data_IF_135867200944
#
_entry.id   IF_135867200944
#
_cell.length_a   1.000
_cell.length_b   1.000
_cell.length_c   1.000
_cell.angle_alpha   90.00
_cell.angle_beta   90.00
_cell.angle_gamma   90.00
#
_symmetry.space_group_name_H-M   'P 1'
#
loop_
_entity.id
_entity.type
_entity.pdbx_description
1 polymer ?
#
# COMPACT_ATOMS: atom_id res chain seq x y z
N UNK A 1 -53.07 -22.49 4.58
CA UNK A 1 -52.65 -21.42 4.00
C UNK A 1 -51.80 -20.49 5.13
N UNK A 2 -50.57 -20.26 4.26
CA UNK A 2 -49.53 -19.62 5.78
C UNK A 2 -50.10 -17.98 5.83
N UNK A 3 -50.66 -17.25 6.76
CA UNK A 3 -50.62 -16.25 7.14
C UNK A 3 -49.46 -15.28 6.46
N UNK A 4 -50.04 -14.34 5.45
CA UNK A 4 -49.18 -13.52 4.52
C UNK A 4 -49.14 -12.37 6.15
N UNK A 5 -47.81 -11.81 6.59
CA UNK A 5 -47.96 -11.01 7.40
C UNK A 5 -47.13 -9.92 6.37
N UNK A 6 -48.39 -8.59 6.59
CA UNK A 6 -48.15 -7.82 5.49
C UNK A 6 -46.76 -6.90 5.73
N UNK A 7 -45.83 -7.03 5.25
CA UNK A 7 -44.97 -6.18 5.15
C UNK A 7 -44.84 -4.26 4.92
N UNK A 8 -44.62 -3.28 6.40
CA UNK A 8 -44.81 -2.15 5.99
C UNK A 8 -43.64 -1.94 4.95
N UNK A 9 -42.36 -2.12 5.41
CA UNK A 9 -41.51 -1.76 4.37
C UNK A 9 -40.24 -2.92 4.73
N UNK A 10 -39.61 -3.07 3.28
CA UNK A 10 -38.60 -3.73 3.38
C UNK A 10 -37.14 -3.69 3.46
N UNK A 11 -36.41 -4.27 4.02
CA UNK A 11 -35.02 -3.99 4.25
C UNK A 11 -34.19 -4.18 3.13
N UNK A 12 -33.26 -3.04 2.91
CA UNK A 12 -31.90 -3.26 1.58
C UNK A 12 -30.89 -4.22 2.23
N UNK A 13 -31.47 -5.50 2.03
CA UNK A 13 -30.16 -6.98 1.87
C UNK A 13 -29.11 -6.38 0.73
N UNK A 14 -28.01 -7.20 1.30
CA UNK A 14 -27.33 -6.65 -0.22
C UNK A 14 -26.85 -8.24 -0.24
N UNK A 15 -27.08 -9.23 0.82
CA UNK A 15 -26.59 -10.68 0.37
C UNK A 15 -28.10 -11.26 0.66
N UNK A 16 -28.54 -12.34 0.09
CA UNK A 16 -29.84 -13.18 0.44
C UNK A 16 -29.14 -14.33 0.91
N UNK A 17 -29.81 -14.81 2.54
CA UNK A 17 -29.02 -16.21 3.12
C UNK A 17 -30.27 -17.02 2.40
N UNK A 18 -30.47 -16.94 1.04
CA UNK A 18 -31.34 -18.31 0.59
C UNK A 18 -30.61 -19.38 0.27
N UNK A 19 -31.48 -20.62 0.16
CA UNK A 19 -30.83 -21.91 -0.43
C UNK A 19 -31.72 -22.54 -1.34
N UNK A 20 -30.94 -22.94 -2.53
CA UNK A 20 -32.11 -23.72 -3.04
C UNK A 20 -32.48 -25.39 -2.72
N UNK A 21 -33.82 -25.54 -3.01
CA UNK A 21 -34.55 -26.60 -2.47
C UNK A 21 -33.57 -27.89 -3.08
N UNK A 22 -32.77 -27.90 -4.35
CA UNK A 22 -32.27 -28.94 -4.71
C UNK A 22 -30.90 -29.07 -3.93
N UNK A 23 -30.50 -28.63 -3.41
CA UNK A 23 -29.21 -28.34 -2.42
C UNK A 23 -29.37 -28.93 -0.99
N UNK A 24 -28.84 -28.91 -0.15
CA UNK A 24 -29.10 -29.04 1.58
C UNK A 24 -29.92 -28.23 2.19
N UNK A 25 -31.29 -28.09 1.64
CA UNK A 25 -32.26 -27.36 2.45
C UNK A 25 -32.79 -27.71 3.38
N UNK A 26 -32.18 -26.82 4.68
CA UNK A 26 -33.12 -26.78 5.80
C UNK A 26 -34.71 -26.66 6.55
N UNK A 27 -35.26 -27.56 5.85
CA UNK A 27 -37.22 -27.03 5.69
C UNK A 27 -37.13 -26.08 7.08
N UNK A 28 -36.74 -25.94 8.00
CA UNK A 28 -37.00 -25.49 9.37
C UNK A 28 -36.51 -24.00 9.42
N UNK A 29 -35.03 -23.94 8.69
CA UNK A 29 -34.53 -22.12 9.34
C UNK A 29 -34.37 -21.38 7.07
N UNK A 30 -34.45 -22.75 6.81
CA UNK A 30 -34.03 -22.13 4.94
C UNK A 30 -34.97 -21.38 4.54
N UNK A 31 -34.93 -19.98 3.35
CA UNK A 31 -35.31 -19.11 2.60
C UNK A 31 -35.13 -20.39 1.87
N UNK A 32 -36.27 -20.56 0.51
CA UNK A 32 -36.35 -20.84 -0.49
C UNK A 32 -35.75 -19.67 -1.43
N UNK A 33 -34.54 -19.96 -2.42
CA UNK A 33 -34.34 -19.60 -3.48
C UNK A 33 -35.32 -19.47 -4.42
N UNK A 34 -35.54 -18.94 -5.50
CA UNK A 34 -36.28 -18.61 -6.78
C UNK A 34 -35.77 -17.83 -7.88
N UNK A 35 -36.01 -18.21 -8.72
CA UNK A 35 -34.94 -18.03 -10.01
C UNK A 35 -35.07 -16.40 -10.25
N UNK A 36 -36.08 -15.90 -9.94
CA UNK A 36 -36.23 -14.31 -9.76
C UNK A 36 -36.26 -13.62 -8.57
N UNK A 37 -36.11 -14.14 -7.05
CA UNK A 37 -36.22 -13.92 -6.01
C UNK A 37 -35.79 -12.43 -5.66
N UNK A 38 -37.00 -11.61 -5.49
CA UNK A 38 -36.59 -9.69 -5.34
C UNK A 38 -36.13 -9.72 -3.55
N UNK A 39 -36.24 -8.32 -3.18
CA UNK A 39 -36.20 -8.22 -2.17
C UNK A 39 -37.13 -8.26 -1.24
N UNK A 40 -38.24 -8.31 -1.69
CA UNK A 40 -39.57 -7.76 -1.22
C UNK A 40 -39.92 -9.72 -1.03
N UNK A 41 -40.01 -10.27 -2.17
CA UNK A 41 -40.13 -11.81 -1.64
C UNK A 41 -38.94 -12.19 -0.55
N UNK A 42 -37.92 -12.13 -0.51
CA UNK A 42 -36.86 -12.69 0.49
C UNK A 42 -37.23 -11.58 1.64
N UNK A 43 -37.58 -10.81 2.14
CA UNK A 43 -37.78 -9.90 3.38
C UNK A 43 -39.26 -10.61 3.62
N UNK A 44 -40.07 -11.29 3.32
CA UNK A 44 -41.70 -11.55 3.01
C UNK A 44 -41.02 -12.89 3.27
N UNK A 45 -40.55 -13.87 2.75
CA UNK A 45 -40.30 -15.02 3.34
C UNK A 45 -39.22 -15.29 4.50
N UNK A 46 -38.52 -14.01 5.20
CA UNK A 46 -37.71 -14.22 6.06
C UNK A 46 -38.69 -13.92 7.41
N UNK A 47 -39.49 -13.00 7.62
CA UNK A 47 -40.70 -13.01 8.24
C UNK A 47 -41.20 -13.60 8.45
N UNK A 48 -42.15 -13.83 7.39
CA UNK A 48 -42.84 -15.30 7.57
C UNK A 48 -42.31 -17.02 8.64
N UNK A 49 -41.05 -17.02 7.85
CA UNK A 49 -40.22 -17.93 8.64
C UNK A 49 -39.98 -17.42 10.20
N UNK A 50 -39.38 -15.84 10.66
CA UNK A 50 -39.47 -15.30 11.66
C UNK A 50 -40.70 -15.96 12.81
N UNK A 51 -41.84 -15.79 11.94
CA UNK A 51 -43.08 -16.10 13.07
C UNK A 51 -43.48 -17.49 12.63
N UNK A 52 -42.91 -18.47 12.18
CA UNK A 52 -43.32 -19.66 11.99
C UNK A 52 -42.59 -20.52 12.88
N UNK A 53 -41.10 -19.95 13.26
CA UNK A 53 -40.03 -21.09 14.07
C UNK A 53 -40.69 -20.83 15.46
N UNK A 54 -40.70 -21.91 16.63
CA UNK A 54 -40.43 -21.47 17.74
C UNK A 54 -39.82 -20.61 18.28
N UNK A 55 -40.40 -20.17 20.03
CA UNK A 55 -39.53 -18.70 20.41
C UNK A 55 -38.00 -19.37 20.95
N UNK A 56 -37.76 -21.05 21.08
CA UNK A 56 -36.22 -21.53 21.77
C UNK A 56 -35.63 -21.61 20.31
N UNK A 57 -36.21 -21.28 18.95
CA UNK A 57 -35.29 -21.76 17.82
C UNK A 57 -34.98 -20.87 17.07
N UNK A 58 -35.25 -19.00 17.90
CA UNK A 58 -34.84 -17.92 17.49
C UNK A 58 -33.39 -17.80 17.00
N UNK A 59 -32.25 -18.25 18.34
CA UNK A 59 -30.88 -18.09 18.23
C UNK A 59 -30.26 -18.94 17.18
N UNK A 60 -31.37 -20.49 16.92
CA UNK A 60 -30.57 -21.26 16.06
C UNK A 60 -30.81 -20.86 14.54
N UNK A 61 -31.94 -20.38 14.63
CA UNK A 61 -32.80 -19.85 13.25
C UNK A 61 -31.73 -17.60 12.88
N UNK A 62 -30.98 -17.61 13.91
CA UNK A 62 -29.94 -16.39 13.56
C UNK A 62 -28.52 -17.16 12.97
N UNK A 63 -28.02 -17.60 14.32
CA UNK A 63 -26.81 -18.67 13.92
C UNK A 63 -26.65 -19.51 12.52
N UNK A 64 -27.71 -20.06 12.37
CA UNK A 64 -27.98 -20.53 10.67
C UNK A 64 -27.82 -19.53 9.51
N UNK A 65 -28.49 -18.44 9.31
CA UNK A 65 -28.57 -17.51 8.23
C UNK A 65 -27.16 -16.90 8.51
N UNK A 66 -26.53 -16.81 9.44
CA UNK A 66 -25.16 -16.30 9.45
C UNK A 66 -24.20 -16.89 8.89
N UNK A 67 -24.14 -18.08 8.70
CA UNK A 67 -23.85 -19.18 7.94
C UNK A 67 -23.45 -19.43 6.46
N UNK A 68 -24.75 -18.75 6.32
CA UNK A 68 -24.93 -18.66 4.67
C UNK A 68 -24.55 -17.56 3.87
N UNK A 69 -23.93 -16.33 4.58
CA UNK A 69 -23.64 -15.14 3.99
C UNK A 69 -22.36 -14.78 4.46
N UNK A 70 -21.55 -14.15 3.27
CA UNK A 70 -20.23 -13.66 3.47
C UNK A 70 -20.00 -12.39 4.56
N UNK A 71 -21.26 -11.78 4.61
CA UNK A 71 -21.06 -10.61 5.92
C UNK A 71 -22.35 -11.19 6.67
N UNK A 72 -21.88 -11.55 7.77
CA UNK A 72 -22.99 -12.18 8.82
C UNK A 72 -23.41 -10.83 9.71
N UNK A 73 -22.39 -9.59 9.95
CA UNK A 73 -22.46 -8.52 10.77
C UNK A 73 -23.50 -7.71 9.89
N UNK A 74 -23.55 -7.39 8.63
CA UNK A 74 -23.81 -6.71 7.72
C UNK A 74 -25.43 -7.32 7.71
N UNK A 75 -25.54 -8.68 7.43
CA UNK A 75 -26.77 -9.57 7.25
C UNK A 75 -27.64 -9.31 8.45
N UNK A 76 -27.75 -9.28 9.75
CA UNK A 76 -27.55 -8.97 11.09
C UNK A 76 -28.39 -7.52 11.19
N UNK A 77 -27.27 -6.67 10.67
CA UNK A 77 -27.71 -5.26 10.62
C UNK A 77 -29.27 -4.96 9.60
N UNK A 78 -29.01 -5.68 8.78
CA UNK A 78 -30.54 -5.56 7.78
C UNK A 78 -31.76 -6.10 8.16
N UNK A 79 -31.50 -7.66 9.03
CA UNK A 79 -32.48 -8.39 9.98
C UNK A 79 -33.09 -7.59 10.55
N UNK A 80 -32.39 -6.98 11.89
CA UNK A 80 -32.58 -5.77 13.06
C UNK A 80 -33.39 -5.23 12.39
N UNK A 81 -32.85 -4.21 11.44
CA UNK A 81 -34.13 -3.39 10.39
C UNK A 81 -34.93 -3.71 10.16
N UNK A 82 -35.43 -4.79 9.59
CA UNK A 82 -36.49 -5.51 8.88
C UNK A 82 -37.68 -5.31 9.83
N UNK A 83 -36.89 -6.11 11.24
CA UNK A 83 -37.70 -6.07 12.91
C UNK A 83 -38.37 -4.75 12.38
N UNK A 84 -37.36 -4.13 12.77
CA UNK A 84 -37.76 -2.79 13.60
C UNK A 84 -38.95 -1.88 12.79
N UNK A 85 -38.64 -2.09 11.42
CA UNK A 85 -39.66 -1.10 10.74
C UNK A 85 -40.53 -2.04 10.44
N UNK A 86 -40.62 -2.91 10.86
CA UNK A 86 -42.31 -4.28 10.95
C UNK A 86 -42.76 -4.26 12.75
N UNK A 87 -42.79 -3.33 13.71
CA UNK A 87 -42.57 -3.75 14.73
C UNK A 87 -43.89 -4.07 14.84
N UNK A 88 -45.38 -3.37 14.44
CA UNK A 88 -46.43 -3.15 14.48
C UNK A 88 -47.17 -4.73 14.10
N UNK A 89 -46.37 -5.76 13.40
CA UNK A 89 -46.35 -7.22 13.41
C UNK A 89 -46.15 -7.82 15.25
N UNK A 90 -45.51 -7.17 16.03
CA UNK A 90 -45.41 -7.67 16.94
C UNK A 90 -46.29 -7.41 17.80
N UNK A 91 -47.29 -6.43 17.62
CA UNK A 91 -47.94 -6.06 18.78
C UNK A 91 -48.58 -7.07 19.42
N UNK A 92 -49.21 -6.87 20.91
CA UNK A 92 -49.36 -8.14 21.95
C UNK A 92 -48.43 -8.87 22.64
N UNK A 93 -48.65 -9.56 23.80
CA UNK A 93 -47.59 -10.02 24.65
C UNK A 93 -46.75 -11.12 24.02
N UNK A 94 -47.44 -12.10 23.41
CA UNK A 94 -46.63 -13.60 23.25
C UNK A 94 -45.74 -12.83 21.81
N UNK A 95 -46.09 -11.76 20.49
CA UNK A 95 -45.64 -11.24 19.97
C UNK A 95 -44.40 -10.37 20.60
N UNK A 96 -44.99 -9.32 21.26
CA UNK A 96 -43.44 -8.88 21.83
C UNK A 96 -42.45 -9.39 22.28
N UNK A 97 -42.49 -10.06 23.18
CA UNK A 97 -41.80 -10.97 23.60
C UNK A 97 -40.85 -11.71 22.43
N UNK A 98 -41.57 -12.34 21.45
CA UNK A 98 -40.69 -12.66 20.45
C UNK A 98 -39.62 -11.64 20.06
N UNK A 99 -40.50 -10.60 19.57
CA UNK A 99 -39.52 -9.62 19.69
C UNK A 99 -38.35 -9.10 19.83
N UNK A 100 -38.58 -9.00 21.34
CA UNK A 100 -37.18 -8.92 22.35
C UNK A 100 -36.36 -10.19 22.07
N UNK A 101 -36.80 -11.30 21.90
CA UNK A 101 -36.14 -12.10 22.11
C UNK A 101 -35.13 -12.12 20.39
N UNK A 102 -35.73 -11.96 19.39
CA UNK A 102 -34.83 -11.32 18.03
C UNK A 102 -33.75 -10.39 18.59
N UNK A 103 -34.22 -9.29 18.74
CA UNK A 103 -33.36 -7.98 19.30
C UNK A 103 -31.90 -8.59 20.16
N UNK A 104 -32.42 -9.30 21.14
CA UNK A 104 -31.79 -9.59 21.84
C UNK A 104 -30.55 -10.65 21.53
N UNK A 105 -31.47 -11.30 20.48
CA UNK A 105 -30.33 -12.56 20.25
C UNK A 105 -29.44 -12.17 19.10
N UNK A 106 -29.59 -11.69 18.20
CA UNK A 106 -29.28 -10.32 17.23
C UNK A 106 -27.74 -9.90 17.76
N UNK A 107 -28.27 -8.74 18.49
CA UNK A 107 -27.09 -7.93 19.53
C UNK A 107 -26.03 -9.24 20.02
N UNK A 108 -26.16 -10.58 20.95
CA UNK A 108 -26.07 -11.47 21.27
C UNK A 108 -24.86 -11.96 20.29
N UNK A 109 -25.25 -12.27 18.91
CA UNK A 109 -24.06 -12.60 18.14
C UNK A 109 -23.44 -12.04 17.54
N UNK A 110 -23.90 -10.83 17.44
CA UNK A 110 -23.16 -9.69 16.76
C UNK A 110 -21.40 -9.14 18.00
N UNK A 111 -22.03 -9.26 19.07
CA UNK A 111 -20.98 -9.19 19.97
C UNK A 111 -20.19 -10.46 19.67
N UNK A 112 -20.36 -11.43 20.02
CA UNK A 112 -19.66 -12.49 19.77
C UNK A 112 -18.58 -12.77 18.63
N UNK A 113 -19.82 -12.40 17.70
CA UNK A 113 -18.72 -12.30 16.38
C UNK A 113 -17.59 -11.38 16.38
N UNK A 114 -18.10 -10.05 17.08
CA UNK A 114 -16.86 -8.96 17.68
C UNK A 114 -15.66 -9.64 18.50
N UNK A 115 -16.27 -9.88 19.56
CA UNK A 115 -14.81 -10.85 20.62
C UNK A 115 -14.08 -12.14 19.63
N UNK A 116 -14.85 -12.60 18.70
CA UNK A 116 -14.55 -13.89 17.89
C UNK A 116 -13.25 -13.04 17.27
N UNK A 117 -13.47 -11.86 16.69
CA UNK A 117 -12.46 -11.42 15.87
C UNK A 117 -11.57 -10.45 16.41
N UNK A 118 -11.85 -9.71 17.57
CA UNK A 118 -10.94 -9.07 18.64
C UNK A 118 -9.47 -10.63 19.08
N UNK A 119 -10.81 -11.58 19.49
CA UNK A 119 -9.73 -13.25 19.87
C UNK A 119 -8.57 -13.16 18.20
N UNK A 120 -8.82 -13.29 17.43
CA UNK A 120 -8.37 -13.73 15.86
C UNK A 120 -7.17 -12.97 15.95
N UNK A 121 -7.11 -11.49 16.16
CA UNK A 121 -6.30 -10.31 16.21
C UNK A 121 -5.34 -10.35 17.68
N UNK A 122 -5.61 -11.58 18.30
CA UNK A 122 -4.78 -11.48 20.09
C UNK A 122 -4.28 -13.10 19.79
N UNK A 123 -4.62 -13.94 18.90
CA UNK A 123 -3.85 -14.99 19.02
C UNK A 123 -2.46 -14.79 20.04
N UNK A 124 -2.70 -15.42 21.23
CA UNK A 124 -1.10 -15.35 21.73
C UNK A 124 -0.19 -16.08 21.01
N UNK A 125 1.14 -15.79 21.07
CA UNK A 125 2.04 -16.56 20.19
C UNK A 125 2.48 -17.82 21.32
N UNK A 126 2.68 -18.92 20.66
CA UNK A 126 3.17 -19.86 21.27
C UNK A 126 4.31 -19.37 22.41
N UNK A 127 4.01 -20.13 23.78
CA UNK A 127 4.87 -19.80 24.72
C UNK A 127 6.30 -19.62 24.46
N UNK A 128 6.83 -20.30 23.65
CA UNK A 128 8.22 -20.25 23.31
C UNK A 128 8.58 -19.00 23.31
N UNK A 129 7.97 -18.07 22.02
CA UNK A 129 8.33 -17.07 21.69
C UNK A 129 7.91 -16.15 22.31
N UNK A 130 7.23 -16.03 23.78
CA UNK A 130 7.15 -15.43 24.60
C UNK A 130 8.50 -15.08 25.33
N UNK A 131 9.24 -13.63 25.14
CA UNK A 131 10.46 -13.36 26.10
C UNK A 131 9.98 -12.78 27.51
N UNK A 132 8.83 -12.31 27.55
CA UNK A 132 8.42 -12.23 29.04
C UNK A 132 6.45 -11.95 28.97
N UNK A 133 6.14 -11.37 30.10
CA UNK A 133 4.70 -11.41 30.24
C UNK A 133 4.64 -10.39 31.52
N UNK A 134 3.62 -9.46 31.46
CA UNK A 134 3.37 -8.53 32.74
C UNK A 134 1.95 -8.96 32.75
N UNK A 135 0.91 -8.51 33.83
CA UNK A 135 0.06 -8.53 33.92
C UNK A 135 -1.10 -8.22 32.53
N UNK A 136 -0.69 -7.20 32.56
CA UNK A 136 -1.77 -6.54 30.91
C UNK A 136 -1.19 -6.68 29.69
N UNK A 137 -0.04 -7.54 29.21
CA UNK A 137 0.25 -7.71 28.29
C UNK A 137 1.61 -8.75 27.93
N UNK A 138 1.68 -9.47 26.68
CA UNK A 138 2.92 -10.25 26.89
C UNK A 138 4.32 -9.41 25.39
N UNK A 139 5.48 -9.74 26.05
CA UNK A 139 6.47 -9.26 25.10
C UNK A 139 7.45 -10.18 24.00
N UNK A 140 6.89 -10.44 23.09
CA UNK A 140 7.48 -11.24 22.31
C UNK A 140 8.65 -10.58 21.10
N UNK A 141 9.82 -10.77 20.81
CA UNK A 141 11.06 -9.79 20.36
C UNK A 141 10.51 -10.52 18.60
N UNK A 142 10.23 -11.55 18.50
CA UNK A 142 9.38 -12.17 17.13
C UNK A 142 8.76 -11.09 16.84
N UNK A 143 7.40 -11.21 17.55
CA UNK A 143 5.86 -10.48 17.26
C UNK A 143 6.76 -8.67 17.00
N UNK A 144 7.61 -8.67 17.69
CA UNK A 144 7.72 -7.17 17.71
C UNK A 144 8.56 -7.24 16.45
N UNK A 145 9.64 -8.20 16.15
CA UNK A 145 9.99 -8.08 14.58
C UNK A 145 9.58 -7.92 13.20
N UNK A 146 8.13 -8.98 13.50
CA UNK A 146 7.16 -9.32 12.21
C UNK A 146 6.63 -7.68 12.00
N UNK A 147 6.22 -7.08 13.19
CA UNK A 147 5.31 -5.32 13.05
C UNK A 147 6.75 -4.83 12.72
N UNK A 148 7.39 -4.77 13.34
CA UNK A 148 8.80 -3.80 13.06
C UNK A 148 9.11 -3.95 11.26
N UNK A 149 9.20 -5.02 10.76
CA UNK A 149 9.58 -4.90 9.25
C UNK A 149 8.40 -4.62 8.71
N UNK A 150 7.11 -4.79 8.96
CA UNK A 150 5.68 -3.75 8.01
C UNK A 150 6.14 -2.62 8.01
N UNK A 151 6.94 -1.82 8.85
CA UNK A 151 7.33 -0.05 9.05
C UNK A 151 7.95 -0.04 7.52
N UNK A 152 8.14 1.22 6.71
CA UNK A 152 8.24 1.75 5.50
C UNK A 152 9.87 2.14 5.90
N UNK A 153 10.22 3.00 6.68
CA UNK A 153 10.93 4.02 7.12
C UNK A 153 12.23 3.84 8.31
N UNK A 154 13.34 3.64 8.18
CA UNK A 154 14.16 2.63 9.26
C UNK A 154 14.37 3.78 10.36
N UNK A 155 13.75 5.11 10.44
CA UNK A 155 13.14 5.86 11.83
C UNK A 155 12.27 5.13 12.50
N UNK A 156 10.92 4.93 11.49
CA UNK A 156 10.09 4.66 12.13
C UNK A 156 10.05 3.29 12.96
N UNK A 157 11.11 2.70 12.28
CA UNK A 157 11.31 1.21 13.10
C UNK A 157 12.16 1.27 14.51
N UNK A 158 13.20 2.11 14.13
CA UNK A 158 14.12 2.70 15.80
C UNK A 158 12.88 2.91 16.42
N UNK A 159 11.98 4.19 16.51
CA UNK A 159 10.96 4.59 16.69
C UNK A 159 9.81 3.32 17.73
N UNK A 160 9.15 2.46 17.15
CA UNK A 160 8.84 1.53 17.50
C UNK A 160 9.28 0.67 18.29
N UNK A 161 10.86 0.12 17.59
CA UNK A 161 11.40 -0.17 18.57
C UNK A 161 12.02 -0.19 19.78
N UNK A 162 12.17 1.68 20.15
CA UNK A 162 12.51 2.33 21.59
C UNK A 162 11.14 2.36 22.15
N UNK A 163 10.09 2.58 21.35
CA UNK A 163 8.62 2.08 22.35
C UNK A 163 8.81 1.31 22.77
N UNK A 164 8.77 0.04 21.98
CA UNK A 164 8.67 -1.01 23.00
C UNK A 164 10.07 -1.68 24.28
N UNK A 165 10.68 -1.22 23.82
CA UNK A 165 11.86 -1.05 25.30
C UNK A 165 11.45 -0.01 25.95
N UNK A 166 10.75 0.29 25.96
CA UNK A 166 10.31 1.39 26.80
C UNK A 166 9.10 0.63 27.22
N UNK A 167 7.98 0.44 27.08
CA UNK A 167 7.19 -0.25 27.85
C UNK A 167 7.43 -1.63 28.26
N UNK A 168 8.39 -2.33 27.98
CA UNK A 168 8.74 -3.37 28.51
C UNK A 168 9.64 -2.85 29.53
N UNK A 169 10.10 -1.80 30.08
CA UNK A 169 11.44 -1.50 31.08
C UNK A 169 10.30 -0.73 31.95
N UNK A 170 8.71 -0.18 31.44
CA UNK A 170 7.87 0.12 32.49
C UNK A 170 7.46 -0.67 33.32
N UNK A 171 7.30 -1.78 32.36
CA UNK A 171 5.99 -3.05 32.57
C UNK A 171 6.36 -3.92 34.18
N UNK A 172 5.38 -4.38 34.68
CA UNK A 172 5.49 -4.63 35.90
C UNK A 172 5.94 -6.62 35.57
N UNK A 173 6.50 -6.86 35.22
CA UNK A 173 7.41 -8.27 34.63
C UNK A 173 7.17 -9.41 35.81
N UNK A 174 5.53 -10.07 35.29
CA UNK A 174 5.27 -11.20 36.35
C UNK A 174 6.56 -12.24 36.01
N UNK A 175 6.58 -12.43 34.28
CA UNK A 175 7.85 -13.94 34.47
C UNK A 175 8.29 -13.53 33.06
N UNK A 176 9.69 -13.74 33.29
CA UNK A 176 10.30 -13.96 32.16
C UNK A 176 10.98 -15.57 31.78
N UNK A 177 11.24 -15.65 30.37
CA UNK A 177 11.72 -16.89 29.62
C UNK A 177 12.97 -17.07 29.46
N UNK A 178 13.68 -17.79 30.64
CA UNK A 178 14.51 -18.23 30.50
C UNK A 178 15.53 -18.91 29.41
N UNK A 179 14.70 -19.30 28.57
CA UNK A 179 15.62 -19.73 27.59
C UNK A 179 15.32 -18.70 26.13
N UNK A 180 14.73 -18.03 26.13
CA UNK A 180 15.18 -16.40 25.45
C UNK A 180 15.86 -15.68 25.86
N UNK A 181 16.66 -15.04 24.84
CA UNK A 181 16.97 -13.23 25.07
C UNK A 181 16.22 -12.35 25.64
N UNK A 182 16.87 -11.39 26.76
CA UNK A 182 15.89 -10.47 27.17
C UNK A 182 15.87 -9.68 26.31
N UNK A 183 13.98 -9.11 26.27
CA UNK A 183 13.30 -8.67 25.23
C UNK A 183 13.95 -7.38 24.96
N UNK A 184 14.58 -6.50 25.36
CA UNK A 184 14.97 -4.66 25.34
C UNK A 184 16.39 -5.46 24.83
N UNK A 185 17.17 -6.19 25.28
CA UNK A 185 18.45 -6.13 24.40
C UNK A 185 18.40 -7.02 23.08
N UNK A 186 17.34 -7.77 23.07
CA UNK A 186 17.06 -7.73 21.38
C UNK A 186 16.93 -6.90 20.30
N UNK A 187 16.02 -6.34 20.73
CA UNK A 187 15.65 -4.80 20.36
C UNK A 187 16.67 -3.52 20.11
N UNK A 188 17.56 -3.68 21.19
CA UNK A 188 18.29 -2.75 21.37
C UNK A 188 19.23 -2.92 19.66
N UNK A 189 19.76 -4.29 20.13
CA UNK A 189 20.93 -5.38 18.93
C UNK A 189 20.04 -4.97 17.34
N UNK A 190 18.66 -4.99 17.76
CA UNK A 190 17.76 -4.29 16.28
C UNK A 190 18.45 -3.26 15.63
N UNK A 191 18.01 -2.04 16.58
CA UNK A 191 17.88 -0.60 16.26
C UNK A 191 19.67 -0.89 16.11
N UNK A 192 20.72 -1.57 16.75
CA UNK A 192 22.02 -0.88 16.35
C UNK A 192 21.96 -1.57 15.03
N UNK A 193 21.44 -2.70 14.43
CA UNK A 193 21.75 -3.42 13.21
C UNK A 193 21.10 -2.71 12.13
N UNK A 194 19.81 -1.81 12.44
CA UNK A 194 19.41 -0.50 11.64
C UNK A 194 20.25 0.36 11.24
N UNK A 195 20.58 1.05 12.02
CA UNK A 195 21.52 2.19 12.18
C UNK A 195 22.81 1.90 11.74
N UNK A 196 23.56 0.99 12.19
CA UNK A 196 24.85 0.62 10.83
C UNK A 196 24.24 0.20 10.00
N UNK A 197 23.43 -0.58 9.08
CA UNK A 197 23.01 -0.55 7.57
C UNK A 197 22.73 0.87 7.04
N UNK A 198 22.05 1.35 7.78
CA UNK A 198 21.70 2.86 7.25
C UNK A 198 23.30 3.45 6.73
N UNK A 199 23.98 3.35 8.08
CA UNK A 199 25.43 4.21 7.57
C UNK A 199 26.03 3.88 6.76
N UNK A 200 26.27 2.23 6.59
CA UNK A 200 27.22 1.64 5.72
C UNK A 200 26.22 1.65 4.42
N UNK A 201 25.02 2.09 4.00
CA UNK A 201 24.12 2.02 2.76
C UNK A 201 25.11 3.67 2.20
N UNK A 202 24.35 4.44 3.16
CA UNK A 202 24.85 6.13 3.17
C UNK A 202 26.59 5.84 2.24
N UNK A 203 27.70 5.62 2.82
CA UNK A 203 29.01 5.40 2.70
C UNK A 203 29.02 4.72 1.27
N UNK A 204 28.32 3.43 0.93
CA UNK A 204 28.14 2.84 -0.11
C UNK A 204 27.51 4.14 -1.40
N UNK A 205 26.58 4.56 -1.08
CA UNK A 205 26.03 6.08 -2.36
C UNK A 205 26.89 6.66 -2.08
N UNK A 206 27.73 7.50 -1.06
CA UNK A 206 28.64 8.08 -1.84
C UNK A 206 29.68 7.74 -2.29
N UNK A 207 30.43 6.36 -1.84
CA UNK A 207 31.35 5.94 -3.00
C UNK A 207 31.00 5.54 -4.19
N UNK A 208 29.85 5.43 -4.79
CA UNK A 208 28.98 4.59 -6.13
C UNK A 208 28.56 6.21 -6.76
N UNK A 209 28.74 6.65 -6.02
CA UNK A 209 28.47 8.39 -7.07
C UNK A 209 29.72 8.36 -7.37
N UNK A 210 30.08 8.33 -8.71
CA UNK A 210 31.28 8.88 -9.47
C UNK A 210 31.24 9.80 -8.35
N UNK A 211 33.12 10.31 -8.79
CA UNK A 211 33.51 11.69 -8.73
C UNK A 211 32.48 12.13 -9.43
N UNK A 212 31.51 12.92 -8.96
CA UNK A 212 30.86 14.25 -9.86
C UNK A 212 32.29 15.27 -9.17
N UNK A 213 33.16 15.18 -9.96
CA UNK A 213 33.60 16.40 -9.81
C UNK A 213 32.91 17.35 -9.49
N UNK A 214 33.54 18.29 -7.90
CA UNK A 214 33.34 19.57 -7.43
C UNK A 214 32.57 20.37 -8.70
N UNK A 215 31.20 20.79 -8.30
CA UNK A 215 30.99 21.98 -9.29
C UNK A 215 31.59 23.36 -8.96
N UNK A 216 33.19 22.99 -9.40
CA UNK A 216 33.70 24.26 -10.39
C UNK A 216 32.63 24.09 -11.52
N UNK A 217 31.33 24.70 -11.47
CA UNK A 217 30.95 25.63 -12.34
C UNK A 217 32.46 26.31 -13.16
N UNK A 218 33.00 25.29 -13.98
CA UNK A 218 34.20 26.08 -14.57
C UNK A 218 32.96 26.87 -15.60
N UNK A 219 33.29 28.44 -15.35
CA UNK A 219 32.66 29.31 -16.07
C UNK A 219 32.82 29.00 -17.53
N UNK A 220 32.05 29.38 -18.45
CA UNK A 220 31.61 29.02 -19.43
C UNK A 220 32.86 29.66 -20.28
N UNK A 221 33.28 29.25 -21.47
CA UNK A 221 34.38 30.44 -22.09
C UNK A 221 33.38 31.27 -22.94
N UNK A 222 33.53 32.53 -22.58
CA UNK A 222 32.75 33.36 -24.10
C UNK A 222 32.95 33.55 -24.97
N UNK A 223 32.85 33.14 -26.17
CA UNK A 223 33.34 33.21 -27.21
C UNK A 223 33.15 34.61 -28.07
N UNK A 224 34.13 35.62 -28.00
CA UNK A 224 34.31 36.81 -28.60
C UNK A 224 34.17 36.74 -29.90
N UNK A 225 33.65 35.88 -30.75
CA UNK A 225 33.55 36.16 -32.13
C UNK A 225 32.43 35.19 -32.90
N UNK A 226 32.11 35.06 -34.25
CA UNK A 226 31.38 34.24 -34.88
C UNK A 226 31.38 32.52 -34.29
N UNK A 227 30.51 31.56 -34.53
CA UNK A 227 30.24 30.07 -34.13
C UNK A 227 31.11 29.29 -35.09
N UNK A 228 30.84 29.83 -36.32
CA UNK A 228 31.61 29.21 -37.03
C UNK A 228 32.92 28.88 -37.27
N UNK A 229 33.62 30.02 -36.04
CA UNK A 229 35.26 29.41 -36.32
C UNK A 229 35.41 28.85 -35.45
N UNK A 230 34.76 28.59 -33.96
CA UNK A 230 35.15 27.37 -33.54
C UNK A 230 34.95 26.11 -33.83
N UNK A 231 33.49 26.20 -34.49
CA UNK A 231 32.98 24.54 -35.04
C UNK A 231 34.02 24.39 -36.09
N UNK A 232 34.17 25.05 -36.71
CA UNK A 232 35.39 24.95 -38.39
C UNK A 232 36.70 24.64 -37.65
N UNK A 233 37.02 24.50 -36.65
CA UNK A 233 38.57 24.51 -35.45
C UNK A 233 38.20 22.80 -35.51
N UNK A 234 36.99 22.74 -34.81
CA UNK A 234 36.81 21.24 -34.15
C UNK A 234 36.75 20.47 -35.27
N UNK A 235 36.16 20.79 -36.52
CA UNK A 235 35.63 20.35 -37.66
C UNK A 235 36.60 19.58 -38.28
N UNK A 236 37.87 20.70 -38.47
CA UNK A 236 39.67 20.37 -39.13
C UNK A 236 40.09 19.45 -38.24
N UNK A 237 40.26 19.53 -37.18
CA UNK A 237 41.08 18.53 -36.11
C UNK A 237 39.81 16.93 -36.23
N UNK A 238 38.63 17.13 -36.85
CA UNK A 238 37.64 15.69 -36.64
C UNK A 238 38.08 15.09 -38.43
N UNK A 239 38.49 15.91 -39.34
CA UNK A 239 38.80 15.43 -40.70
C UNK A 239 40.17 15.77 -41.01
N UNK A 240 40.62 15.95 -40.72
CA UNK A 240 42.27 16.34 -41.09
C UNK A 240 43.09 14.94 -40.51
N UNK A 241 43.59 14.23 -41.35
CA UNK A 241 43.95 13.03 -41.23
C UNK A 241 45.22 12.97 -41.44
N UNK A 242 46.16 12.71 -40.03
CA UNK A 242 47.60 12.53 -39.32
C UNK A 242 48.29 11.46 -40.86
N UNK A 243 50.01 11.67 -40.91
CA UNK A 243 50.44 10.55 -41.77
C UNK A 243 50.20 9.13 -41.26
N UNK A 244 49.16 9.08 -40.01
CA UNK A 244 49.18 7.45 -39.49
C UNK A 244 47.95 6.96 -39.91
N UNK A 245 47.04 7.94 -40.48
CA UNK A 245 45.36 7.89 -41.19
C UNK A 245 44.78 7.74 -40.35
N UNK A 246 44.63 7.93 -39.10
CA UNK A 246 43.76 8.82 -38.30
C UNK A 246 43.45 10.34 -38.40
N UNK A 247 42.45 10.87 -37.79
CA UNK A 247 42.02 12.58 -37.44
C UNK A 247 42.65 12.32 -36.26
N UNK A 248 42.52 13.96 -35.54
CA UNK A 248 43.16 14.61 -34.55
C UNK A 248 42.04 13.98 -33.44
N UNK A 249 40.91 14.31 -34.07
CA UNK A 249 39.80 13.83 -33.30
C UNK A 249 38.62 13.22 -33.24
N UNK A 250 38.72 11.63 -32.86
CA UNK A 250 37.89 11.04 -33.00
C UNK A 250 36.54 10.51 -31.96
N UNK A 251 35.83 11.14 -32.91
CA UNK A 251 34.24 11.29 -31.64
C UNK A 251 32.98 11.47 -32.82
N UNK A 252 31.59 11.31 -32.23
CA UNK A 252 30.63 11.17 -32.94
C UNK A 252 30.29 12.74 -33.38
N UNK A 253 30.15 13.75 -33.87
CA UNK A 253 29.18 14.93 -34.08
C UNK A 253 28.72 15.23 -33.01
N UNK A 254 27.78 14.68 -32.97
CA UNK A 254 26.73 14.64 -31.68
C UNK A 254 27.50 14.93 -30.38
N UNK A 255 28.46 13.73 -29.99
CA UNK A 255 29.02 14.41 -28.81
C UNK A 255 30.50 15.36 -29.11
N UNK A 256 30.41 16.03 -30.20
CA UNK A 256 31.50 16.88 -30.11
C UNK A 256 30.33 18.48 -30.06
N UNK A 257 29.34 17.96 -30.61
CA UNK A 257 28.38 19.79 -30.62
C UNK A 257 28.27 19.49 -28.80
N UNK A 258 28.12 18.78 -28.33
CA UNK A 258 27.73 18.64 -26.24
C UNK A 258 28.77 19.04 -25.71
N UNK A 259 29.94 18.52 -26.34
CA UNK A 259 30.84 19.48 -25.33
C UNK A 259 31.41 21.28 -25.91
N UNK A 260 31.12 21.25 -26.82
CA UNK A 260 30.87 22.54 -27.24
C UNK A 260 30.09 23.15 -26.58
N UNK A 261 28.82 23.19 -26.50
CA UNK A 261 27.79 23.73 -25.89
C UNK A 261 27.86 23.47 -24.38
N UNK A 262 28.28 22.44 -23.62
CA UNK A 262 28.74 22.56 -21.95
C UNK A 262 30.00 23.55 -22.12
N UNK A 263 30.97 23.68 -22.91
CA UNK A 263 32.25 24.40 -22.10
C UNK A 263 32.21 25.98 -22.94
N UNK A 264 31.07 26.49 -23.85
CA UNK A 264 31.28 27.79 -24.18
C UNK A 264 29.69 28.18 -24.66
N UNK A 265 29.86 29.66 -24.12
CA UNK A 265 28.72 30.58 -24.70
C UNK A 265 28.66 31.57 -25.53
N UNK A 266 27.85 32.17 -26.12
CA UNK A 266 27.88 32.75 -27.15
C UNK A 266 28.76 34.40 -26.27
N UNK A 267 29.06 35.52 -27.19
CA UNK A 267 29.28 36.95 -26.62
C UNK A 267 28.65 37.34 -26.01
N UNK A 268 27.40 37.59 -25.42
CA UNK A 268 26.45 37.93 -24.26
C UNK A 268 26.33 36.82 -23.27
N UNK A 269 27.02 35.65 -23.34
CA UNK A 269 26.74 34.48 -21.93
C UNK A 269 25.65 33.68 -22.38
N UNK A 270 25.39 33.72 -23.37
CA UNK A 270 23.77 32.68 -23.93
C UNK A 270 24.09 31.26 -24.24
N UNK A 271 23.53 30.23 -23.99
CA UNK A 271 23.87 28.96 -24.83
C UNK A 271 23.76 28.99 -26.02
N UNK A 272 25.42 28.03 -26.63
CA UNK A 272 25.13 27.92 -27.84
C UNK A 272 23.68 26.83 -28.34
N UNK A 273 23.25 26.65 -29.42
CA UNK A 273 22.44 25.99 -29.83
C UNK A 273 22.90 24.57 -30.30
N UNK A 274 22.69 23.56 -29.83
CA UNK A 274 22.87 21.91 -30.00
C UNK A 274 23.13 21.23 -32.00
N UNK A 275 21.71 21.97 -31.94
CA UNK A 275 21.69 21.51 -33.70
C UNK A 275 22.27 22.53 -34.41
N UNK A 276 22.46 23.59 -34.19
CA UNK A 276 22.93 24.42 -34.72
C UNK A 276 24.98 24.23 -34.82
N UNK A 277 25.05 23.54 -33.75
CA UNK A 277 26.65 23.25 -33.87
C UNK A 277 27.08 21.78 -34.30
N UNK A 278 25.96 20.69 -34.64
CA UNK A 278 25.78 19.64 -35.26
C UNK A 278 25.60 19.76 -36.62
N UNK A 279 25.22 21.08 -37.20
CA UNK A 279 25.18 21.66 -39.11
C UNK A 279 26.45 22.25 -39.33
N UNK A 280 26.92 22.99 -38.31
CA UNK A 280 28.23 23.62 -38.41
C UNK A 280 30.00 22.47 -38.64
N UNK A 281 29.34 21.11 -37.61
CA UNK A 281 30.64 20.38 -37.42
C UNK A 281 30.08 19.29 -38.51
N UNK A 282 29.53 19.23 -39.45
CA UNK A 282 29.10 18.08 -40.70
C UNK A 282 29.92 18.45 -41.96
N UNK A 283 30.50 17.46 -42.10
CA UNK A 283 32.03 17.70 -43.15
C UNK A 283 30.62 17.97 -44.53
N UNK A 284 30.24 18.03 -44.70
CA UNK A 284 29.07 18.26 -46.36
C UNK A 284 28.76 19.95 -46.00
N UNK A 285 28.67 20.62 -44.94
CA UNK A 285 28.29 21.15 -44.44
C UNK A 285 29.59 23.02 -44.90
N UNK A 286 30.14 22.62 -45.85
CA UNK A 286 31.14 23.37 -46.50
C UNK A 286 30.84 25.02 -46.54
N UNK A 287 29.47 25.64 -46.54
CA UNK A 287 28.69 26.45 -47.20
C UNK A 287 28.93 27.69 -45.13
N UNK A 288 28.72 26.85 -44.27
CA UNK A 288 28.70 27.20 -43.22
C UNK A 288 29.99 27.34 -42.59
N UNK A 289 31.34 27.44 -42.91
CA UNK A 289 32.42 27.79 -42.64
C UNK A 289 33.23 28.93 -43.18
N UNK A 290 34.20 29.13 -41.87
CA UNK A 290 34.35 30.54 -41.81
C UNK A 290 35.04 30.99 -43.20
N UNK A 291 34.63 32.48 -43.79
CA UNK A 291 35.33 33.32 -45.35
C UNK A 291 36.87 33.10 -45.15
N UNK A 292 37.74 32.95 -46.06
CA UNK A 292 39.20 32.58 -45.92
C UNK A 292 39.83 33.63 -44.68
N UNK A 293 39.41 34.91 -44.92
CA UNK A 293 39.78 35.69 -43.91
C UNK A 293 39.62 36.04 -42.94
N UNK A 294 38.47 34.97 -41.73
CA UNK A 294 38.14 34.81 -40.72
C UNK A 294 38.67 33.72 -40.30
N UNK A 295 39.08 32.88 -40.99
CA UNK A 295 39.72 31.23 -40.67
C UNK A 295 41.01 31.36 -39.99
N UNK A 296 40.94 30.60 -38.46
CA UNK A 296 41.77 30.69 -37.99
C UNK A 296 42.76 29.16 -38.56
N UNK A 297 43.89 29.58 -38.67
CA UNK A 297 45.19 28.81 -39.37
C UNK A 297 45.70 28.10 -38.29
N UNK A 298 45.76 26.37 -38.12
CA UNK A 298 46.55 25.99 -37.38
C UNK A 298 47.82 25.49 -37.96
#
# INVERSE_FOLDING_TARGET
>A
MSEKYLLKETAPFVQFSSVKITDDFNPEFDIEKVPKQTLADYCQQLINRSFSITHSQIPAFICHHCKLVKDPVQWLNKFEKLLTINDDLFVGVRNQNRHTKFMISIETKRNRMIEENEKLERTKPAKKYINAESEDRHFSFKETREKMEQLADNKEKIYYLTSEIYDYRTADIIMKNQKLPEFDVECEKMIGKIQTLAKLRAEIEASRSPETSTEKSSEKIILNGPLNIITNAFKQMMTSVKPTGKPYIQKRIKDMADFIAENFVDEHGNPLSKDTLQTYLSPGRNDKDPNSDLMIKF
#
